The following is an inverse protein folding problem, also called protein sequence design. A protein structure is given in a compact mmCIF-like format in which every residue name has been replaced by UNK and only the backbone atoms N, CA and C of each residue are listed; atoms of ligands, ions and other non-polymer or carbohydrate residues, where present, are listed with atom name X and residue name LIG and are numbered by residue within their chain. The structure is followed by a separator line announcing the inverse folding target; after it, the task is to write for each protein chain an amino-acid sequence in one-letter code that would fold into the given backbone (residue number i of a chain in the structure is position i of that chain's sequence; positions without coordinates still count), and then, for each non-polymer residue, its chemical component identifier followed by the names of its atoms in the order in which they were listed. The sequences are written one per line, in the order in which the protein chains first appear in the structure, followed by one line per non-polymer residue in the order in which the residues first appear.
data_IF_540622545403
#
_entry.id   IF_540622545403
#
_cell.length_a   1.000
_cell.length_b   1.000
_cell.length_c   1.000
_cell.angle_alpha   90.00
_cell.angle_beta   90.00
_cell.angle_gamma   90.00
#
_symmetry.space_group_name_H-M   'P 1'
#
loop_
_entity.id
_entity.type
_entity.pdbx_description
1 polymer ?
#
# COMPACT_ATOMS: atom_id res chain seq x y z
N UNK A 1 30.36 -16.11 -2.03
CA UNK A 1 29.79 -15.99 -0.96
C UNK A 1 29.12 -14.96 -0.54
N UNK A 2 27.49 -14.64 -0.78
CA UNK A 2 27.15 -13.45 -0.39
C UNK A 2 25.40 -14.02 -0.06
N UNK A 3 24.95 -14.24 1.07
CA UNK A 3 23.24 -14.60 1.38
C UNK A 3 22.81 -13.10 1.26
N UNK A 4 22.23 -13.08 0.08
CA UNK A 4 20.96 -12.30 -0.24
C UNK A 4 19.90 -13.01 0.92
N UNK A 5 19.64 -12.48 2.09
CA UNK A 5 18.32 -12.65 3.23
C UNK A 5 17.87 -10.99 2.32
N UNK A 6 17.12 -11.26 1.02
CA UNK A 6 15.96 -10.62 0.81
C UNK A 6 14.76 -10.87 1.95
N UNK A 7 14.83 -10.22 3.03
CA UNK A 7 13.31 -10.20 3.26
C UNK A 7 12.50 -10.42 2.20
N UNK A 8 11.95 -11.71 1.75
CA UNK A 8 10.77 -12.00 1.28
C UNK A 8 9.39 -11.43 1.66
N UNK A 9 8.73 -10.65 1.76
CA UNK A 9 7.40 -10.52 2.13
C UNK A 9 6.96 -11.61 1.96
N UNK A 10 7.22 -12.95 2.74
CA UNK A 10 6.42 -14.21 2.90
C UNK A 10 4.66 -13.61 3.04
N UNK A 11 3.92 -12.73 2.67
CA UNK A 11 2.76 -12.62 2.76
C UNK A 11 2.35 -14.16 2.10
N UNK A 12 2.41 -15.15 2.75
CA UNK A 12 1.88 -16.72 2.06
C UNK A 12 0.49 -15.95 1.76
N UNK A 13 -0.13 -16.02 0.48
CA UNK A 13 -1.20 -16.48 -0.14
C UNK A 13 -2.22 -17.32 1.09
N UNK A 14 -3.25 -17.09 1.75
CA UNK A 14 -3.52 -17.77 2.85
C UNK A 14 -4.53 -18.41 1.85
N UNK A 15 -4.87 -19.66 1.19
CA UNK A 15 -5.70 -20.37 0.45
C UNK A 15 -6.48 -19.56 1.45
N UNK A 16 -7.66 -18.98 0.28
CA UNK A 16 -9.18 -19.46 0.91
C UNK A 16 -10.11 -19.65 1.09
N UNK A 17 -10.12 -20.77 2.37
CA UNK A 17 -11.17 -21.84 2.67
C UNK A 17 -11.20 -21.38 3.69
N UNK A 18 -12.39 -20.22 3.82
CA UNK A 18 -13.67 -19.69 5.14
C UNK A 18 -14.59 -21.13 4.27
N UNK A 19 -15.00 -22.34 4.78
CA UNK A 19 -16.22 -22.87 4.67
C UNK A 19 -17.21 -22.30 5.83
N UNK A 20 -17.46 -21.08 4.93
CA UNK A 20 -18.93 -20.61 5.79
C UNK A 20 -19.96 -21.69 5.62
N UNK A 21 -20.56 -21.96 6.39
CA UNK A 21 -21.79 -22.73 6.35
C UNK A 21 -23.12 -22.19 5.03
N UNK A 22 -22.70 -23.16 4.29
CA UNK A 22 -23.70 -22.90 2.96
C UNK A 22 -24.94 -22.62 3.12
N UNK A 23 -25.54 -20.96 3.23
CA UNK A 23 -26.27 -20.64 3.08
C UNK A 23 -25.94 -19.88 2.08
N UNK A 24 -26.77 -20.13 0.80
CA UNK A 24 -26.92 -19.77 -0.61
C UNK A 24 -26.57 -17.78 -0.24
N UNK A 25 -25.33 -16.87 0.10
CA UNK A 25 -25.28 -15.84 -0.19
C UNK A 25 -25.41 -15.58 -1.43
N UNK A 26 -25.84 -14.34 -1.68
CA UNK A 26 -26.16 -13.30 -3.23
C UNK A 26 -24.79 -13.12 -3.45
N UNK A 27 -24.84 -13.66 -4.71
CA UNK A 27 -23.75 -12.80 -5.55
C UNK A 27 -23.70 -11.74 -6.04
N UNK A 28 -22.64 -10.63 -5.88
CA UNK A 28 -22.30 -9.25 -6.86
C UNK A 28 -21.45 -10.36 -7.86
N UNK A 29 -21.74 -9.90 -9.31
CA UNK A 29 -20.76 -9.59 -10.54
C UNK A 29 -20.15 -8.31 -10.33
N UNK A 30 -18.53 -8.87 -9.98
CA UNK A 30 -17.51 -8.16 -10.16
C UNK A 30 -16.78 -7.93 -11.37
N UNK A 31 -17.13 -6.85 -12.22
CA UNK A 31 -16.63 -6.69 -13.32
C UNK A 31 -15.10 -5.63 -13.84
N UNK A 32 -14.25 -6.60 -14.05
CA UNK A 32 -12.78 -6.48 -14.82
C UNK A 32 -12.62 -5.82 -15.78
N UNK A 33 -12.49 -4.60 -15.93
CA UNK A 33 -12.13 -4.25 -17.55
C UNK A 33 -11.02 -4.63 -18.01
N UNK A 34 -10.71 -5.06 -19.08
CA UNK A 34 -9.07 -5.00 -19.23
C UNK A 34 -8.75 -4.23 -20.26
N UNK A 35 -7.82 -3.84 -20.73
CA UNK A 35 -6.76 -2.93 -21.69
C UNK A 35 -7.85 -2.81 -22.77
N UNK A 36 -8.12 -4.05 -23.64
CA UNK A 36 -9.26 -4.32 -25.00
C UNK A 36 -10.31 -4.15 -24.60
N UNK A 37 -10.78 -3.64 -23.54
CA UNK A 37 -12.27 -3.42 -23.19
C UNK A 37 -13.04 -5.00 -23.55
N UNK A 38 -12.48 -5.94 -23.14
CA UNK A 38 -13.13 -6.88 -22.58
C UNK A 38 -13.71 -6.96 -21.14
N UNK A 39 -15.25 -7.65 -21.01
CA UNK A 39 -14.93 -7.64 -19.23
C UNK A 39 -15.04 -9.00 -19.09
N UNK A 40 -14.76 -9.30 -17.90
CA UNK A 40 -14.32 -10.51 -17.47
C UNK A 40 -15.16 -10.25 -16.35
N UNK A 41 -16.15 -11.61 -15.73
CA UNK A 41 -16.99 -11.21 -14.72
C UNK A 41 -16.72 -12.37 -13.66
N UNK A 42 -16.50 -11.35 -12.69
CA UNK A 42 -15.74 -12.62 -10.75
C UNK A 42 -17.30 -12.64 -10.26
N UNK A 43 -17.84 -13.71 -9.92
CA UNK A 43 -18.70 -13.41 -9.03
C UNK A 43 -18.23 -14.08 -7.76
N UNK A 44 -18.40 -12.90 -6.67
CA UNK A 44 -18.17 -12.48 -5.19
C UNK A 44 -19.31 -13.04 -4.35
N UNK A 45 -19.11 -13.21 -3.54
CA UNK A 45 -20.39 -13.23 -2.17
C UNK A 45 -20.48 -12.04 -1.68
N UNK A 46 -21.66 -11.36 -1.63
CA UNK A 46 -21.77 -10.26 -1.46
C UNK A 46 -21.77 -9.61 0.10
N UNK A 47 -21.90 -10.18 1.13
CA UNK A 47 -21.36 -10.37 2.22
C UNK A 47 -20.21 -10.27 2.84
N UNK A 48 -19.29 -10.51 1.75
CA UNK A 48 -17.62 -10.50 2.35
C UNK A 48 -16.89 -9.39 2.66
N UNK A 49 -16.47 -9.17 3.79
CA UNK A 49 -15.31 -8.41 4.24
C UNK A 49 -14.17 -8.07 3.61
N UNK A 50 -13.56 -9.17 2.91
CA UNK A 50 -12.06 -9.25 2.23
C UNK A 50 -12.31 -9.59 1.06
N UNK A 51 -11.57 -8.81 -0.10
CA UNK A 51 -11.77 -9.27 -1.48
C UNK A 51 -10.59 -8.95 -2.17
N UNK A 52 -9.62 -9.89 -2.82
CA UNK A 52 -8.48 -9.30 -3.35
C UNK A 52 -9.01 -10.41 -4.88
N UNK A 53 -7.96 -9.35 -5.78
CA UNK A 53 -7.58 -9.67 -7.19
C UNK A 53 -6.03 -9.56 -7.05
N UNK A 54 -5.20 -10.97 -7.93
CA UNK A 54 -4.07 -10.70 -8.78
C UNK A 54 -3.97 -11.46 -10.21
N UNK A 55 -3.59 -10.23 -11.19
CA UNK A 55 -3.30 -10.62 -12.28
C UNK A 55 -2.04 -11.44 -12.60
N UNK A 56 -1.98 -12.32 -13.34
CA UNK A 56 -1.12 -13.26 -13.48
C UNK A 56 -0.71 -13.31 -14.77
N UNK A 57 0.61 -13.35 -15.35
CA UNK A 57 1.50 -13.83 -16.68
C UNK A 57 0.78 -14.32 -17.69
N UNK A 58 0.03 -15.43 -17.33
CA UNK A 58 -0.86 -16.42 -17.91
C UNK A 58 -2.27 -15.98 -18.18
N UNK A 59 -2.23 -14.79 -17.56
CA UNK A 59 -4.19 -14.23 -17.79
C UNK A 59 -4.12 -13.87 -19.77
N UNK A 60 -3.53 -13.40 -19.43
CA UNK A 60 -3.30 -13.14 -21.37
C UNK A 60 -4.61 -11.85 -21.74
N UNK A 61 -4.55 -10.51 -20.54
CA UNK A 61 -5.07 -9.89 -20.80
C UNK A 61 -4.30 -8.85 -19.71
N UNK A 62 -4.29 -7.60 -19.62
CA UNK A 62 -3.94 -6.74 -18.62
C UNK A 62 -5.62 -6.03 -18.22
N UNK A 63 -5.50 -5.83 -17.11
CA UNK A 63 -6.51 -4.93 -16.65
C UNK A 63 -6.52 -3.24 -16.28
N UNK A 64 -7.54 -2.88 -16.63
CA UNK A 64 -7.76 -1.58 -16.39
C UNK A 64 -8.55 -0.39 -15.45
N UNK A 65 -9.46 -1.64 -15.03
CA UNK A 65 -9.97 -0.84 -14.04
C UNK A 65 -10.98 -1.73 -13.49
N UNK A 66 -11.21 -2.09 -12.18
CA UNK A 66 -12.54 -2.78 -11.40
C UNK A 66 -14.25 -1.84 -10.92
N UNK A 67 -14.82 -3.04 -11.95
CA UNK A 67 -16.18 -2.06 -11.76
C UNK A 67 -16.74 -2.89 -10.52
N UNK A 68 -18.11 -2.34 -9.74
CA UNK A 68 -19.16 -2.62 -9.34
C UNK A 68 -18.82 -3.15 -7.89
N UNK A 69 -17.47 -2.13 -7.56
CA UNK A 69 -17.10 -1.90 -5.74
C UNK A 69 -17.74 -1.72 -4.90
N UNK A 70 -18.83 -1.11 -5.22
CA UNK A 70 -20.24 -0.43 -4.07
C UNK A 70 -21.29 -1.39 -4.46
N UNK A 71 -21.19 -2.38 -4.67
CA UNK A 71 -22.53 -3.48 -4.93
C UNK A 71 -21.70 -4.80 -3.63
N UNK A 72 -20.53 -3.89 -3.28
CA UNK A 72 -20.13 -5.43 -2.24
C UNK A 72 -20.14 -4.18 -0.29
N UNK A 73 -21.46 -4.21 -0.09
CA UNK A 73 -21.97 -3.31 1.67
C UNK A 73 -20.72 -3.52 2.28
N UNK A 74 -20.11 -4.81 2.63
CA UNK A 74 -19.36 -5.00 3.78
C UNK A 74 -17.99 -5.17 2.90
N UNK A 75 -17.31 -4.79 1.76
CA UNK A 75 -15.92 -4.70 1.97
C UNK A 75 -15.23 -3.41 2.63
N UNK A 76 -14.45 -4.41 3.38
CA UNK A 76 -13.62 -3.84 4.64
C UNK A 76 -12.07 -3.54 4.21
N UNK A 77 -11.87 -4.63 3.23
CA UNK A 77 -10.39 -4.82 2.68
C UNK A 77 -9.97 -5.31 1.32
N UNK A 78 -8.92 -4.62 0.88
CA UNK A 78 -8.92 -5.15 -0.75
C UNK A 78 -7.59 -5.20 -0.79
N UNK A 79 -7.15 -6.05 -1.68
CA UNK A 79 -6.11 -6.38 -2.38
C UNK A 79 -5.65 -6.25 -3.58
N UNK A 80 -4.95 -5.57 -3.87
CA UNK A 80 -4.55 -5.86 -5.28
C UNK A 80 -2.86 -6.30 -5.95
N UNK A 81 -2.97 -7.13 -6.58
CA UNK A 81 -1.21 -8.11 -6.69
C UNK A 81 -1.09 -8.03 -8.00
N UNK A 82 -0.16 -7.77 -8.26
CA UNK A 82 0.95 -7.45 -9.77
C UNK A 82 -0.01 -7.14 -11.03
N UNK A 83 -1.23 -5.92 -10.76
CA UNK A 83 -1.41 -5.37 -11.76
C UNK A 83 -1.28 -3.94 -12.34
N UNK A 84 -0.82 -4.09 -13.76
CA UNK A 84 0.41 -3.55 -14.63
C UNK A 84 -0.60 -2.52 -15.52
N UNK A 85 -2.24 -2.45 -15.70
CA UNK A 85 -2.61 -1.68 -16.10
C UNK A 85 -3.53 -0.65 -16.07
N UNK A 86 -3.58 -0.76 -14.75
CA UNK A 86 -4.57 0.48 -14.00
C UNK A 86 -4.19 1.92 -14.08
N UNK A 87 -4.32 2.20 -14.56
CA UNK A 87 -3.74 3.67 -13.97
C UNK A 87 -4.40 4.85 -13.47
N UNK A 88 -5.83 4.44 -12.80
CA UNK A 88 -6.91 5.30 -12.35
C UNK A 88 -7.43 4.45 -11.42
N UNK A 89 -7.44 4.96 -10.31
CA UNK A 89 -7.21 4.21 -8.91
C UNK A 89 -8.71 4.82 -8.50
N UNK A 90 -9.35 5.59 -8.96
CA UNK A 90 -10.53 6.42 -8.35
C UNK A 90 -11.68 5.37 -8.23
N UNK A 91 -12.12 4.14 -8.58
CA UNK A 91 -13.21 3.54 -8.67
C UNK A 91 -12.72 2.70 -7.18
N UNK A 92 -11.79 2.57 -6.26
CA UNK A 92 -10.99 2.68 -4.68
C UNK A 92 -12.48 3.27 -3.80
N UNK A 93 -12.26 4.41 -4.16
CA UNK A 93 -13.82 5.12 -3.41
C UNK A 93 -15.25 5.02 -3.35
N UNK A 94 -15.14 4.04 -4.66
CA UNK A 94 -16.69 2.88 -4.22
C UNK A 94 -16.84 2.07 -3.33
N UNK A 95 -15.64 1.63 -2.55
CA UNK A 95 -16.10 0.89 -1.32
C UNK A 95 -15.72 1.41 -0.63
N UNK A 96 -17.31 1.73 -0.40
CA UNK A 96 -17.66 2.55 1.04
C UNK A 96 -17.40 2.82 2.10
N UNK A 97 -16.53 1.33 2.77
CA UNK A 97 -16.57 0.95 3.80
C UNK A 97 -14.96 0.18 3.95
N UNK A 98 -14.24 0.55 3.07
CA UNK A 98 -13.11 -0.31 2.71
C UNK A 98 -12.07 0.77 3.77
N UNK A 99 -11.14 0.04 4.90
CA UNK A 99 -10.44 0.42 6.05
C UNK A 99 -8.81 0.09 5.87
N UNK A 100 -9.13 -0.91 4.76
CA UNK A 100 -7.77 -1.95 4.42
C UNK A 100 -7.36 -1.38 3.45
N UNK A 101 -6.30 -1.24 2.83
CA UNK A 101 -5.65 -1.33 1.41
C UNK A 101 -4.47 -1.99 1.22
N UNK A 102 -4.32 -3.12 0.36
CA UNK A 102 -2.90 -3.25 -0.33
C UNK A 102 -2.84 -3.54 -1.46
N UNK A 103 -1.90 -2.77 -1.86
CA UNK A 103 -1.18 -2.75 -3.10
C UNK A 103 0.16 -2.94 -3.14
N UNK A 104 0.37 -4.47 -3.84
CA UNK A 104 1.60 -5.13 -4.53
C UNK A 104 1.76 -5.30 -5.60
N UNK A 105 3.26 -5.00 -6.01
CA UNK A 105 3.29 -5.33 -7.49
C UNK A 105 2.47 -4.68 -8.57
N UNK A 106 2.18 -3.53 -8.06
CA UNK A 106 1.19 -2.54 -9.09
C UNK A 106 1.43 -1.77 -9.32
N UNK A 107 1.69 -0.92 -11.05
CA UNK A 107 1.65 -0.39 -11.65
C UNK A 107 1.27 0.80 -10.91
N UNK A 108 1.60 2.37 -10.72
CA UNK A 108 1.18 3.06 -10.19
C UNK A 108 1.73 4.61 -10.85
N UNK A 109 0.62 5.56 -11.13
CA UNK A 109 1.29 6.65 -11.98
C UNK A 109 0.57 7.71 -11.01
N UNK A 110 -0.27 7.70 -10.20
CA UNK A 110 -0.02 8.69 -9.10
C UNK A 110 -0.88 8.04 -7.63
N UNK A 111 -0.28 8.97 -6.64
CA UNK A 111 -1.08 8.68 -5.58
C UNK A 111 -2.49 9.81 -4.92
N UNK A 112 -3.15 10.24 -5.52
CA UNK A 112 -3.81 11.42 -5.66
C UNK A 112 -5.15 10.40 -5.30
N UNK A 113 -5.50 8.77 -5.38
CA UNK A 113 -6.65 8.49 -5.08
C UNK A 113 -6.82 8.34 -3.58
N UNK A 114 -5.46 8.38 -2.82
CA UNK A 114 -5.87 8.29 -1.65
C UNK A 114 -6.45 9.03 -0.20
N UNK A 115 -6.12 10.55 -1.42
CA UNK A 115 -6.90 11.24 -0.54
C UNK A 115 -8.62 11.06 -0.12
N UNK A 116 -9.00 10.49 -1.14
CA UNK A 116 -10.66 10.30 -1.28
C UNK A 116 -10.55 9.04 -0.27
N UNK A 117 -9.95 7.85 0.15
CA UNK A 117 -10.09 6.96 0.86
C UNK A 117 -10.24 6.95 2.70
N UNK A 118 -11.55 7.75 3.04
CA UNK A 118 -11.01 8.71 4.08
C UNK A 118 -11.49 7.59 5.50
N UNK A 119 -11.73 6.29 5.19
CA UNK A 119 -11.87 5.53 6.17
C UNK A 119 -10.81 4.81 6.35
N UNK A 120 -9.71 4.71 5.96
CA UNK A 120 -8.25 3.95 5.85
C UNK A 120 -7.94 3.98 7.47
N UNK A 121 -7.32 2.88 7.54
CA UNK A 121 -6.82 2.47 9.28
C UNK A 121 -5.41 2.04 8.68
N UNK A 122 -5.30 1.36 7.52
CA UNK A 122 -4.60 0.43 7.14
C UNK A 122 -4.03 0.76 5.18
N UNK A 123 -3.06 1.31 4.72
CA UNK A 123 -2.30 1.40 3.90
C UNK A 123 -1.00 0.95 3.67
N UNK A 124 -0.94 -0.22 2.67
CA UNK A 124 0.47 -0.27 2.30
C UNK A 124 0.33 -0.80 0.76
N UNK A 125 1.25 -0.51 0.07
CA UNK A 125 1.87 0.23 -1.60
C UNK A 125 3.28 -0.78 -1.16
N UNK A 126 3.30 -1.29 -2.41
CA UNK A 126 4.43 -2.39 -2.68
C UNK A 126 4.50 -1.79 -3.96
N UNK A 127 4.85 -1.12 -4.91
CA UNK A 127 4.28 -0.35 -6.11
C UNK A 127 5.70 -0.43 -7.29
N UNK A 128 5.96 -0.91 -7.91
CA UNK A 128 6.71 -0.33 -9.46
C UNK A 128 6.65 1.14 -10.05
N UNK A 129 7.43 1.82 -9.61
CA UNK A 129 7.39 3.00 -11.02
C UNK A 129 7.05 2.92 -12.41
N UNK A 130 6.08 3.75 -13.13
CA UNK A 130 6.31 3.69 -14.84
C UNK A 130 7.14 4.61 -14.47
N UNK A 131 7.78 4.82 -16.22
CA UNK A 131 8.54 5.95 -16.82
C UNK A 131 7.92 7.56 -16.17
N UNK A 132 9.07 7.94 -15.44
CA UNK A 132 8.44 9.58 -15.32
C UNK A 132 8.10 9.28 -14.22
N UNK A 133 7.17 7.92 -13.17
CA UNK A 133 6.42 8.51 -12.05
C UNK A 133 7.60 8.85 -10.71
N UNK A 134 8.50 8.39 -10.99
CA UNK A 134 9.31 8.67 -9.93
C UNK A 134 9.80 10.12 -9.63
N UNK A 135 9.95 10.73 -10.59
CA UNK A 135 9.17 12.31 -10.58
C UNK A 135 8.50 13.00 -10.04
N UNK A 136 7.66 12.12 -10.63
CA UNK A 136 6.03 13.00 -10.39
C UNK A 136 5.64 12.75 -8.82
N UNK A 137 6.02 11.20 -7.93
CA UNK A 137 6.04 11.62 -6.62
C UNK A 137 7.01 12.21 -5.92
N UNK A 138 7.88 12.58 -6.25
CA UNK A 138 8.57 13.20 -5.47
C UNK A 138 8.46 15.20 -5.25
N UNK A 139 7.59 15.52 -6.12
CA UNK A 139 7.04 16.26 -6.73
C UNK A 139 5.85 16.69 -6.33
N UNK A 140 4.71 15.65 -6.00
CA UNK A 140 3.27 15.98 -6.32
C UNK A 140 2.94 15.61 -4.70
N UNK A 141 2.44 16.72 -3.53
CA UNK A 141 2.27 16.02 -2.05
C UNK A 141 0.87 15.65 -2.36
N UNK A 142 0.54 14.45 -1.49
CA UNK A 142 -0.51 13.87 -0.99
C UNK A 142 -0.94 14.17 0.37
N UNK A 143 -2.49 14.85 0.33
CA UNK A 143 -2.94 15.51 1.70
C UNK A 143 -4.04 14.24 2.10
N UNK A 144 -3.42 13.85 3.50
CA UNK A 144 -3.50 13.06 4.29
C UNK A 144 -4.56 13.61 5.62
N UNK A 145 -5.20 15.22 5.15
CA UNK A 145 -5.49 15.50 6.41
C UNK A 145 -7.25 15.24 6.85
N UNK A 146 -7.62 13.94 5.57
CA UNK A 146 -9.04 13.82 5.68
C UNK A 146 -9.04 12.15 6.46
N UNK A 147 -7.85 11.60 6.62
CA UNK A 147 -7.66 9.90 6.37
C UNK A 147 -7.09 9.96 8.59
N UNK A 148 -8.21 10.26 8.74
CA UNK A 148 -8.27 10.58 10.51
C UNK A 148 -8.16 9.88 10.93
N UNK A 149 -8.55 8.02 10.83
CA UNK A 149 -8.44 7.12 11.22
C UNK A 149 -6.92 6.36 10.46
N UNK A 150 -6.43 6.49 9.78
CA UNK A 150 -5.07 5.96 9.39
C UNK A 150 -4.09 5.55 10.64
N UNK A 151 -3.76 4.58 10.98
CA UNK A 151 -2.69 3.87 12.11
C UNK A 151 -1.50 3.41 11.42
N UNK A 152 -1.66 2.99 10.05
CA UNK A 152 -0.41 2.41 9.30
C UNK A 152 -0.13 2.88 8.02
N UNK A 153 1.19 3.56 7.67
CA UNK A 153 0.99 3.71 6.15
C UNK A 153 2.59 2.49 5.37
N UNK A 154 2.42 1.78 5.02
CA UNK A 154 4.13 1.01 4.27
C UNK A 154 3.64 1.11 2.75
N UNK A 155 5.10 2.02 2.68
CA UNK A 155 5.09 2.60 1.41
C UNK A 155 6.66 1.75 0.89
N UNK A 156 6.61 1.04 0.20
CA UNK A 156 7.96 0.59 -0.71
C UNK A 156 8.06 0.68 -2.04
N UNK A 157 8.19 1.57 -2.98
CA UNK A 157 8.67 1.60 -4.58
C UNK A 157 9.74 1.81 -5.30
N UNK A 158 9.83 0.62 -5.83
CA UNK A 158 11.43 -0.03 -6.19
C UNK A 158 11.90 1.37 -7.34
N UNK A 159 13.15 1.77 -6.95
CA UNK A 159 14.01 3.05 -7.74
C UNK A 159 13.97 4.13 -6.91
N UNK A 160 12.70 4.19 -5.67
CA UNK A 160 12.46 5.81 -5.22
C UNK A 160 13.65 5.80 -4.34
N UNK A 161 14.28 7.23 -4.22
CA UNK A 161 15.37 7.55 -3.39
C UNK A 161 15.42 8.79 -2.14
N UNK A 162 13.71 8.95 -2.63
CA UNK A 162 13.46 10.11 -1.83
C UNK A 162 12.59 9.73 -0.53
N UNK A 163 11.50 10.64 -0.08
CA UNK A 163 10.96 10.47 1.29
C UNK A 163 9.40 10.57 0.84
N UNK A 164 8.32 9.61 1.12
CA UNK A 164 6.72 10.07 -0.04
C UNK A 164 6.33 11.33 0.60
N UNK A 165 5.73 12.08 -0.31
CA UNK A 165 5.24 13.43 0.53
C UNK A 165 4.08 13.71 0.57
N UNK A 166 3.68 12.79 1.88
CA UNK A 166 2.46 12.52 2.37
C UNK A 166 2.25 13.77 3.33
N UNK A 167 1.42 14.50 2.99
CA UNK A 167 1.65 16.19 3.70
C UNK A 167 0.00 16.04 4.78
N UNK A 168 -0.42 17.12 6.12
CA UNK A 168 -0.91 17.19 6.86
C UNK A 168 -1.33 16.01 7.66
N UNK A 169 -0.58 14.99 7.39
CA UNK A 169 -0.88 13.94 8.76
C UNK A 169 -1.12 13.89 10.08
N UNK A 170 -2.33 13.74 10.29
CA UNK A 170 -3.07 14.18 11.56
C UNK A 170 -2.91 13.56 12.71
N UNK A 171 -2.85 12.40 12.70
CA UNK A 171 -3.10 10.64 13.89
C UNK A 171 -1.77 9.98 13.72
N UNK A 172 -0.68 11.12 13.25
CA UNK A 172 0.76 10.13 13.83
C UNK A 172 0.81 8.55 13.41
N UNK A 173 -0.10 8.52 12.24
CA UNK A 173 0.51 7.19 12.33
C UNK A 173 1.88 6.45 11.84
N UNK A 174 2.35 4.84 12.27
CA UNK A 174 3.16 4.54 12.07
C UNK A 174 3.65 4.55 10.48
N UNK A 175 5.09 5.21 10.34
CA UNK A 175 5.26 4.66 8.63
C UNK A 175 6.41 4.07 8.67
N UNK A 176 5.72 2.83 7.34
CA UNK A 176 7.34 2.12 7.33
C UNK A 176 7.63 2.46 5.71
N UNK A 177 8.55 3.15 5.69
CA UNK A 177 9.27 2.99 4.33
C UNK A 177 10.92 2.45 4.20
N UNK A 178 10.83 1.46 4.87
CA UNK A 178 11.84 0.47 5.14
C UNK A 178 11.90 -0.35 3.19
N UNK A 179 13.26 -0.49 3.00
CA UNK A 179 13.59 -1.41 1.73
C UNK A 179 13.16 -0.17 0.66
N UNK A 180 13.66 0.61 0.80
CA UNK A 180 13.99 1.52 -0.49
C UNK A 180 15.27 2.22 -0.71
N UNK A 181 15.51 3.18 -1.72
CA UNK A 181 16.59 3.56 -1.69
C UNK A 181 16.95 4.76 -1.34
N UNK A 182 16.52 5.79 -0.09
CA UNK A 182 16.68 6.69 0.35
C UNK A 182 17.90 6.88 0.72
N UNK A 183 18.98 7.87 0.27
CA UNK A 183 20.25 8.06 0.53
C UNK A 183 20.53 9.01 1.41
N UNK A 184 20.20 10.07 1.24
CA UNK A 184 20.04 11.68 1.75
C UNK A 184 18.33 11.73 2.23
N UNK A 185 18.50 12.73 3.29
CA UNK A 185 17.39 13.82 3.69
C UNK A 185 17.80 14.83 3.74
N UNK A 186 16.63 16.03 3.12
CA UNK A 186 16.88 17.69 3.77
C UNK A 186 15.74 18.07 4.90
N UNK A 187 15.92 19.07 5.12
CA UNK A 187 14.91 19.69 6.23
C UNK A 187 13.77 19.61 6.00
N UNK A 188 13.20 19.47 4.58
CA UNK A 188 11.53 19.12 4.06
C UNK A 188 11.38 17.81 4.46
N UNK A 189 12.35 17.67 4.34
CA UNK A 189 12.26 15.53 4.37
C UNK A 189 11.73 15.31 5.96
N UNK A 190 13.06 16.02 6.90
CA UNK A 190 12.60 16.09 8.12
C UNK A 190 11.34 16.32 8.91
N UNK A 191 10.88 17.63 7.99
CA UNK A 191 9.49 18.32 8.33
C UNK A 191 8.34 17.45 8.16
N UNK A 192 8.15 15.97 6.88
CA UNK A 192 7.55 15.58 6.47
C UNK A 192 7.67 14.76 7.34
N UNK A 193 8.96 13.78 7.76
CA UNK A 193 8.84 12.37 8.66
C UNK A 193 8.27 12.72 10.30
N UNK A 194 8.63 14.21 10.84
CA UNK A 194 8.08 14.67 11.85
C UNK A 194 7.13 14.37 12.35
N UNK A 195 5.68 14.46 11.53
CA UNK A 195 4.36 13.97 11.28
C UNK A 195 3.96 12.56 12.29
N UNK A 196 4.70 11.57 11.81
CA UNK A 196 4.56 10.07 12.48
C UNK A 196 4.96 10.29 13.87
N UNK A 197 4.54 8.89 14.38
CA UNK A 197 5.15 8.25 15.75
C UNK A 197 6.09 7.48 16.22
N UNK A 198 6.55 6.48 14.68
CA UNK A 198 7.58 5.77 14.89
C UNK A 198 7.63 5.77 13.41
N UNK A 199 9.01 5.52 12.88
CA UNK A 199 9.38 5.14 11.58
C UNK A 199 10.07 4.16 11.64
N UNK A 200 9.95 3.64 10.62
CA UNK A 200 10.82 2.51 10.27
C UNK A 200 11.66 2.67 8.39
N UNK A 201 12.93 2.57 8.45
CA UNK A 201 14.27 3.26 7.64
C UNK A 201 15.04 2.01 7.38
N UNK A 202 14.94 1.05 7.94
CA UNK A 202 15.68 0.14 7.35
C UNK A 202 16.03 -0.29 6.05
N UNK A 203 16.98 -0.93 5.80
CA UNK A 203 17.01 -1.75 4.31
C UNK A 203 16.88 -0.52 3.32
N UNK A 204 17.92 0.64 3.63
CA UNK A 204 17.99 2.25 3.28
C UNK A 204 19.39 2.50 3.08
N UNK A 205 20.19 2.77 2.51
CA UNK A 205 21.30 3.57 2.05
C UNK A 205 21.38 4.70 3.24
N UNK A 206 20.37 5.13 3.60
CA UNK A 206 21.13 6.29 4.95
C UNK A 206 21.33 5.33 5.94
N UNK A 207 20.78 4.60 6.42
CA UNK A 207 21.32 4.06 7.83
C UNK A 207 22.41 3.63 7.72
N UNK A 208 23.34 3.38 6.87
CA UNK A 208 24.59 3.40 6.80
C UNK A 208 25.48 4.67 6.28
N UNK A 209 25.01 5.90 6.61
CA UNK A 209 25.45 6.98 6.26
C UNK A 209 25.19 7.90 7.61
N UNK A 210 25.92 7.88 8.98
CA UNK A 210 25.77 8.63 10.11
C UNK A 210 25.93 10.10 9.89
N UNK A 211 26.28 10.72 9.29
CA UNK A 211 26.04 12.20 8.62
C UNK A 211 24.58 12.46 8.56
N UNK A 212 24.00 11.70 7.41
CA UNK A 212 22.58 11.81 7.11
C UNK A 212 21.31 10.95 7.93
N UNK A 213 21.89 10.17 8.58
CA UNK A 213 20.95 9.23 10.19
C UNK A 213 20.75 10.49 10.72
N UNK A 214 21.61 11.60 11.59
CA UNK A 214 22.44 12.60 12.49
C UNK A 214 21.03 13.37 12.06
N UNK A 215 20.62 13.47 10.93
CA UNK A 215 19.55 14.66 10.58
C UNK A 215 18.30 13.84 11.44
N UNK A 216 17.75 12.97 11.38
CA UNK A 216 16.78 12.11 11.73
C UNK A 216 17.17 12.29 13.07
N UNK A 217 17.87 12.51 14.28
CA UNK A 217 18.31 12.29 15.51
C UNK A 217 16.74 12.60 16.54
N UNK A 218 15.74 13.94 15.87
CA UNK A 218 14.87 13.93 16.49
C UNK A 218 13.51 13.59 16.02
N UNK A 219 13.75 12.25 15.28
CA UNK A 219 12.50 11.23 15.06
C UNK A 219 12.71 10.15 15.44
N UNK A 220 11.50 9.33 16.12
CA UNK A 220 11.30 8.16 16.48
C UNK A 220 11.61 7.38 15.49
N UNK A 221 12.83 6.22 15.16
CA UNK A 221 13.08 5.60 14.19
C UNK A 221 13.64 4.56 14.59
N UNK A 222 12.83 3.27 14.15
CA UNK A 222 13.54 2.03 13.51
C UNK A 222 14.62 1.79 12.70
N UNK A 223 15.58 1.71 12.62
CA UNK A 223 17.15 2.18 11.99
C UNK A 223 18.19 1.16 11.69
N UNK A 224 18.18 0.50 12.95
CA UNK A 224 19.21 -0.70 13.04
C UNK A 224 18.47 -2.14 12.43
N UNK A 225 18.59 -2.81 11.26
CA UNK A 225 18.51 -4.15 10.74
C UNK A 225 17.82 -5.04 11.65
N UNK A 226 18.41 -4.89 13.34
CA UNK A 226 18.36 -6.08 14.31
C UNK A 226 17.36 -5.64 15.46
N UNK A 227 16.93 -4.07 15.29
CA UNK A 227 16.12 -4.11 16.73
C UNK A 227 14.55 -4.34 16.08
N UNK A 228 14.04 -4.64 16.99
CA UNK A 228 12.69 -5.84 17.40
C UNK A 228 11.74 -4.38 16.88
N UNK A 229 10.91 -4.90 16.20
CA UNK A 229 9.53 -4.66 15.45
C UNK A 229 8.79 -4.35 16.66
N UNK A 230 8.27 -3.12 17.44
CA UNK A 230 7.32 -3.29 18.75
C UNK A 230 5.77 -4.29 18.46
N UNK A 231 5.39 -5.12 19.26
CA UNK A 231 4.27 -5.88 19.26
C UNK A 231 3.51 -5.21 18.62
N UNK A 232 2.53 -3.96 19.22
CA UNK A 232 1.82 -3.73 18.28
C UNK A 232 1.54 -3.15 17.55
N UNK A 233 3.41 -3.12 16.55
CA UNK A 233 2.87 -2.83 15.43
C UNK A 233 3.16 -4.33 14.15
N UNK A 234 3.74 -5.14 14.84
CA UNK A 234 3.77 -6.28 13.82
C UNK A 234 2.14 -6.61 13.47
N UNK A 235 1.10 -6.18 14.49
CA UNK A 235 -0.18 -6.87 13.79
C UNK A 235 -0.35 -5.98 12.47
N UNK A 236 0.26 -5.10 12.16
CA UNK A 236 0.29 -4.57 10.82
C UNK A 236 0.48 -5.24 9.87
N UNK A 237 1.96 -5.71 9.72
CA UNK A 237 2.86 -6.85 9.12
C UNK A 237 2.03 -7.81 8.87
N UNK A 238 1.05 -8.57 9.83
CA UNK A 238 0.45 -9.61 9.69
C UNK A 238 -1.16 -9.50 9.20
N UNK A 239 -1.34 -8.36 8.77
CA UNK A 239 -2.72 -7.72 8.53
C UNK A 239 -4.07 -7.70 9.18
N UNK A 240 -3.64 -7.94 10.38
CA UNK A 240 -4.16 -7.54 11.36
C UNK A 240 -4.80 -6.48 12.03
#
# INVERSE_FOLDING_TARGET
MFQRQSLICYFILHVFLMVSPVFASDTVDIIIVTTSGEKKIQRVPADVTMWGFAQSDQSGYKILSIENLDELPNLERLELINIDGISDYSFLSKAKKLNRLHITGCLVQDLKFIEDLVLLQYLFLGIYPQNGFLQSIQNTSIDLSKLINIEFIGFSCQGHSGVPMFVNVKNKPFLDISNNQISTVSMVDVKLLSQYSLLNIRYNPIVDNPLELKKLHTINCICNNSDPIPENILRYYRGE
#
